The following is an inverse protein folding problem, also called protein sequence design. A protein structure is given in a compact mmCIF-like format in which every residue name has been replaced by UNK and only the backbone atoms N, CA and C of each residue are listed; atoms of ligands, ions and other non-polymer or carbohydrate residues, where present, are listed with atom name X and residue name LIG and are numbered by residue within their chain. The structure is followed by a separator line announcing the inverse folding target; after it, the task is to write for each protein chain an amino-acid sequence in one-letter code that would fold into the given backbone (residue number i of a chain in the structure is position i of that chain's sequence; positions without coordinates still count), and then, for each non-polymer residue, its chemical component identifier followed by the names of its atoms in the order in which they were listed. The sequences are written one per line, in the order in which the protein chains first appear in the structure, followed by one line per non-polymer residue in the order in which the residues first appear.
data_IF_156097295488
#
_entry.id   IF_156097295488
#
_cell.length_a   1.000
_cell.length_b   1.000
_cell.length_c   1.000
_cell.angle_alpha   90.00
_cell.angle_beta   90.00
_cell.angle_gamma   90.00
#
_symmetry.space_group_name_H-M   'P 1'
#
loop_
_entity.id
_entity.type
_entity.pdbx_description
1 polymer ?
#
# COMPACT_ATOMS: atom_id res chain seq x y z
N UNK A 1 -18.82 -13.55 -7.84
CA UNK A 1 -17.60 -12.57 -8.16
C UNK A 1 -16.61 -12.02 -7.30
N UNK A 2 -15.46 -12.16 -7.49
CA UNK A 2 -14.27 -11.53 -6.93
C UNK A 2 -14.00 -11.22 -7.81
N UNK A 3 -13.74 -9.50 -7.12
CA UNK A 3 -12.27 -8.52 -7.65
C UNK A 3 -11.23 -8.45 -6.97
N UNK A 4 -10.06 -8.31 -7.67
CA UNK A 4 -8.73 -8.31 -7.11
C UNK A 4 -8.31 -6.73 -7.80
N UNK A 5 -7.71 -6.21 -6.54
CA UNK A 5 -6.75 -4.72 -7.13
C UNK A 5 -5.52 -4.70 -5.77
N UNK A 6 -4.82 -4.16 -6.46
CA UNK A 6 -3.35 -3.86 -5.59
C UNK A 6 -3.00 -2.11 -5.98
N UNK A 7 -3.14 -1.77 -4.85
CA UNK A 7 -2.55 -0.50 -4.64
C UNK A 7 -0.96 -0.24 -3.50
N UNK A 8 -0.37 0.75 -4.47
CA UNK A 8 0.67 0.98 -3.65
C UNK A 8 0.87 2.29 -2.52
N UNK A 9 1.80 1.80 -1.34
CA UNK A 9 1.74 2.96 -0.89
C UNK A 9 3.22 3.11 -0.40
N UNK A 10 3.89 4.61 -1.18
CA UNK A 10 5.11 5.39 -1.08
C UNK A 10 5.21 5.74 0.32
N UNK A 11 6.43 5.47 0.65
CA UNK A 11 7.03 6.41 2.55
C UNK A 11 7.34 7.54 1.80
N UNK A 12 6.65 8.28 1.15
CA UNK A 12 6.91 9.45 1.17
C UNK A 12 5.40 10.30 1.16
N UNK A 13 4.17 9.64 1.87
CA UNK A 13 3.20 9.90 2.49
C UNK A 13 2.77 10.58 3.73
N UNK A 14 4.03 11.65 3.92
CA UNK A 14 4.07 12.06 5.24
C UNK A 14 3.16 12.79 5.60
N UNK A 15 2.78 13.14 6.86
CA UNK A 15 2.01 14.27 7.00
C UNK A 15 2.10 15.28 7.23
N UNK A 16 1.77 16.53 6.42
CA UNK A 16 2.65 18.00 6.42
C UNK A 16 1.89 18.82 7.77
N UNK A 17 1.48 18.11 8.93
CA UNK A 17 1.17 19.10 10.20
C UNK A 17 2.35 19.15 11.29
N UNK A 18 2.48 20.48 11.19
CA UNK A 18 3.75 20.71 12.20
C UNK A 18 2.72 22.01 13.38
N UNK A 19 3.46 22.10 14.39
CA UNK A 19 2.68 23.11 15.16
C UNK A 19 3.67 24.38 15.23
N UNK A 20 3.08 25.20 14.87
CA UNK A 20 3.94 27.01 14.80
C UNK A 20 3.17 27.62 15.87
N UNK A 21 3.59 28.83 15.75
CA UNK A 21 2.86 30.22 16.85
C UNK A 21 2.20 31.05 15.42
N UNK A 22 1.44 30.99 16.25
CA UNK A 22 -0.31 31.46 14.93
C UNK A 22 0.45 32.70 13.47
N UNK A 23 0.13 32.73 12.90
CA UNK A 23 1.11 34.05 12.28
C UNK A 23 2.12 33.53 11.75
N UNK A 24 2.85 32.27 11.62
CA UNK A 24 4.43 31.78 11.53
C UNK A 24 4.16 30.43 10.49
N UNK A 25 5.10 30.57 9.63
CA UNK A 25 5.50 29.53 8.43
C UNK A 25 5.77 28.66 9.21
N UNK A 26 5.52 27.04 9.19
CA UNK A 26 6.58 26.13 9.57
C UNK A 26 7.12 25.68 8.50
N UNK A 27 8.43 25.23 8.90
CA UNK A 27 9.70 25.16 7.90
C UNK A 27 9.96 23.63 8.18
N UNK A 28 9.87 23.16 7.30
CA UNK A 28 10.22 21.28 7.50
C UNK A 28 11.36 21.04 6.27
N UNK A 29 12.57 19.81 6.29
CA UNK A 29 12.75 19.52 5.28
C UNK A 29 12.26 18.15 4.36
N UNK A 30 11.52 17.68 3.47
CA UNK A 30 11.29 17.23 3.76
C UNK A 30 12.49 16.15 2.38
N UNK A 31 12.66 14.38 2.25
CA UNK A 31 13.57 14.20 1.71
C UNK A 31 12.58 13.72 0.28
N UNK A 32 13.76 14.45 -1.10
CA UNK A 32 12.95 13.97 -1.95
C UNK A 32 13.21 12.68 -2.70
N UNK A 33 13.81 11.88 -1.84
CA UNK A 33 14.01 10.23 -2.28
C UNK A 33 13.17 9.60 -1.86
N UNK A 34 12.48 8.82 -3.04
CA UNK A 34 11.79 7.65 -2.79
C UNK A 34 12.54 6.35 -2.49
N UNK A 35 12.43 6.40 -0.78
CA UNK A 35 12.44 5.71 0.35
C UNK A 35 12.84 3.76 -0.10
N UNK A 36 11.24 3.91 0.48
CA UNK A 36 10.73 2.05 -0.17
C UNK A 36 9.41 3.02 -0.63
N UNK A 37 9.09 1.09 -1.31
CA UNK A 37 7.19 1.69 -1.74
C UNK A 37 6.82 0.22 -0.93
N UNK A 38 5.64 0.07 -0.01
CA UNK A 38 4.74 -1.09 0.17
C UNK A 38 3.53 -0.91 -0.54
N UNK A 39 3.30 -2.11 -1.42
CA UNK A 39 2.59 -2.24 -2.26
C UNK A 39 1.60 -3.55 -1.32
N UNK A 40 -0.02 -3.33 -1.66
CA UNK A 40 -0.51 -4.14 -0.89
C UNK A 40 -1.53 -5.01 -2.13
N UNK A 41 -1.40 -5.72 -2.11
CA UNK A 41 -2.91 -6.84 -2.92
C UNK A 41 -3.86 -7.66 -1.96
N UNK A 42 -5.07 -7.50 -2.15
CA UNK A 42 -6.13 -8.25 -1.92
C UNK A 42 -7.80 -8.12 -2.89
N UNK A 43 -8.50 -9.04 -2.46
CA UNK A 43 -9.10 -9.26 -3.27
C UNK A 43 -10.66 -9.46 -2.58
N UNK A 44 -12.04 -8.94 -2.89
CA UNK A 44 -13.21 -8.21 -2.54
C UNK A 44 -14.01 -9.46 -3.41
N UNK A 45 -14.85 -10.31 -1.99
CA UNK A 45 -15.98 -11.04 -2.14
C UNK A 45 -16.83 -10.88 -1.68
N UNK A 46 -17.76 -10.45 -2.12
CA UNK A 46 -19.51 -10.01 -1.58
C UNK A 46 -19.52 -8.89 -0.38
N UNK A 47 -18.33 -7.92 -0.92
CA UNK A 47 -17.79 -7.22 0.26
C UNK A 47 -16.98 -7.24 1.39
N UNK A 48 -16.78 -8.11 1.19
CA UNK A 48 -15.03 -8.61 1.73
C UNK A 48 -13.99 -8.79 1.72
N UNK A 49 -13.07 -7.97 2.03
CA UNK A 49 -11.86 -8.70 1.96
C UNK A 49 -11.41 -9.25 2.41
N UNK A 50 -10.23 -10.54 1.10
CA UNK A 50 -10.43 -11.89 1.04
C UNK A 50 -9.02 -11.58 1.12
N UNK A 51 -7.66 -12.35 1.49
CA UNK A 51 -6.53 -13.08 1.23
C UNK A 51 -6.10 -11.65 0.66
N UNK A 52 -5.28 -11.00 2.29
CA UNK A 52 -5.09 -9.80 2.04
C UNK A 52 -3.47 -9.65 2.17
N UNK A 53 -2.43 -9.16 1.09
CA UNK A 53 -0.96 -9.61 0.96
C UNK A 53 -0.42 -8.08 1.18
N UNK A 54 0.85 -7.79 2.34
CA UNK A 54 1.34 -6.74 1.65
C UNK A 54 2.89 -6.87 1.42
N UNK A 55 3.48 -6.37 0.29
CA UNK A 55 4.79 -6.97 0.23
C UNK A 55 5.81 -5.10 -0.09
N UNK A 56 7.12 -5.16 0.33
CA UNK A 56 7.93 -4.49 -0.58
C UNK A 56 8.37 -4.39 -2.31
N UNK A 57 8.31 -3.32 -2.42
CA UNK A 57 8.18 -3.08 -4.04
C UNK A 57 7.18 -2.83 -4.87
N UNK A 58 7.10 -3.88 -6.11
CA UNK A 58 5.74 -3.81 -7.34
C UNK A 58 5.53 -4.64 -7.43
N UNK A 59 4.40 -5.22 -7.89
CA UNK A 59 3.46 -6.68 -7.96
C UNK A 59 3.92 -7.08 -9.28
N UNK A 60 5.19 -8.30 -9.35
CA UNK A 60 5.53 -8.68 -10.40
C UNK A 60 4.44 -9.98 -10.49
N UNK A 61 4.53 -10.86 -11.62
CA UNK A 61 4.39 -11.80 -11.83
C UNK A 61 4.29 -12.85 -10.83
N UNK A 62 5.50 -13.22 -10.46
CA UNK A 62 5.97 -13.92 -9.53
C UNK A 62 4.95 -13.66 -8.03
N UNK A 63 5.00 -12.79 -7.64
CA UNK A 63 4.59 -12.22 -6.29
C UNK A 63 2.71 -12.68 -6.63
N UNK A 64 2.53 -11.81 -7.80
CA UNK A 64 1.01 -13.02 -8.13
C UNK A 64 0.81 -13.77 -8.01
N UNK A 65 1.41 -14.71 -8.55
CA UNK A 65 0.81 -16.11 -8.79
C UNK A 65 1.08 -16.80 -7.44
N UNK A 66 2.11 -16.32 -6.93
CA UNK A 66 2.65 -16.83 -5.58
C UNK A 66 1.44 -16.46 -4.10
N UNK A 67 0.71 -15.33 -4.28
CA UNK A 67 -0.04 -14.90 -3.70
C UNK A 67 -1.45 -15.99 -4.10
N UNK A 68 -1.61 -15.88 -5.06
CA UNK A 68 -3.13 -16.38 -5.89
C UNK A 68 -3.14 -18.07 -5.07
N UNK A 69 -2.19 -18.99 -5.92
CA UNK A 69 -1.71 -20.08 -5.24
C UNK A 69 -1.73 -20.36 -3.86
N UNK A 70 -1.39 -19.69 -3.13
CA UNK A 70 -1.19 -19.70 -1.85
C UNK A 70 -2.10 -19.23 -0.85
N UNK A 71 -2.75 -17.93 -0.88
CA UNK A 71 -3.90 -17.02 -0.03
C UNK A 71 -5.18 -17.33 -0.86
N UNK A 72 -5.11 -16.79 -2.38
CA UNK A 72 -6.52 -16.78 -2.87
C UNK A 72 -7.52 -18.14 -2.87
N UNK A 73 -6.77 -18.95 -3.91
CA UNK A 73 -6.89 -20.20 -4.33
C UNK A 73 -7.80 -21.23 -3.51
N UNK A 74 -7.21 -21.33 -2.03
CA UNK A 74 -7.87 -21.94 -1.22
C UNK A 74 -9.05 -21.58 -0.17
N UNK A 75 -9.04 -19.98 -0.54
CA UNK A 75 -10.18 -19.21 0.56
C UNK A 75 -11.55 -18.79 -0.31
N UNK A 76 -11.28 -19.22 -2.15
CA UNK A 76 -12.51 -18.98 -2.76
C UNK A 76 -13.40 -20.53 -2.69
#
# INVERSE_FOLDING_TARGET
MVYIDESGIDNTEDYPYGYCRKGERFHALKSGKKTQRVSMIASLNKGKIVAPMTFEGYCDTEVFNGWFEQFLAPTL
#
